data_IF_109596336942
#
_entry.id   IF_109596336942
#
_cell.length_a   1.000
_cell.length_b   1.000
_cell.length_c   1.000
_cell.angle_alpha   90.00
_cell.angle_beta   90.00
_cell.angle_gamma   90.00
#
_symmetry.space_group_name_H-M   'P 1'
#
loop_
_entity.id
_entity.type
_entity.pdbx_description
1 polymer ?
#
# COMPACT_ATOMS: atom_id res chain seq x y z
N UNK A 1 -47.02 26.17 -57.74
CA UNK A 1 -45.38 26.45 -57.33
C UNK A 1 -45.35 26.27 -55.75
N UNK A 2 -46.04 26.99 -54.91
CA UNK A 2 -46.30 26.68 -53.76
C UNK A 2 -46.47 25.06 -53.30
N UNK A 3 -47.56 24.53 -53.76
CA UNK A 3 -47.59 23.02 -52.73
C UNK A 3 -46.67 21.85 -53.26
N UNK A 4 -45.93 21.92 -54.50
CA UNK A 4 -44.77 21.13 -54.64
C UNK A 4 -43.57 21.10 -54.11
N UNK A 5 -43.58 22.12 -52.66
CA UNK A 5 -42.18 22.35 -51.98
C UNK A 5 -42.67 21.92 -50.17
N UNK A 6 -44.04 22.16 -50.28
CA UNK A 6 -44.43 21.27 -49.06
C UNK A 6 -44.18 19.53 -49.04
N UNK A 7 -43.97 18.93 -49.86
CA UNK A 7 -44.35 17.13 -49.97
C UNK A 7 -42.88 16.82 -50.35
N UNK A 8 -42.02 17.61 -50.76
CA UNK A 8 -40.35 17.66 -50.29
C UNK A 8 -39.88 17.77 -49.04
N UNK A 9 -40.62 18.59 -48.31
CA UNK A 9 -40.29 18.41 -46.87
C UNK A 9 -40.17 17.14 -45.90
N UNK A 10 -42.16 17.20 -46.32
CA UNK A 10 -42.77 16.08 -45.67
C UNK A 10 -41.80 14.53 -45.95
N UNK A 11 -41.58 14.32 -47.34
CA UNK A 11 -40.72 13.24 -47.37
C UNK A 11 -39.26 13.05 -47.02
N UNK A 12 -38.23 14.21 -46.79
CA UNK A 12 -37.29 14.77 -46.16
C UNK A 12 -37.52 14.32 -44.59
N UNK A 13 -38.47 14.76 -44.02
CA UNK A 13 -38.95 14.67 -42.61
C UNK A 13 -38.97 12.97 -42.56
N UNK A 14 -39.81 12.27 -42.95
CA UNK A 14 -40.40 10.67 -42.85
C UNK A 14 -38.99 9.76 -43.51
N UNK A 15 -38.24 10.30 -44.19
CA UNK A 15 -36.84 9.61 -44.64
C UNK A 15 -36.13 9.91 -43.47
N UNK A 16 -35.67 11.22 -42.99
CA UNK A 16 -34.99 11.11 -41.68
C UNK A 16 -35.57 10.84 -40.17
N UNK A 17 -37.21 10.12 -40.33
CA UNK A 17 -37.34 9.60 -39.06
C UNK A 17 -37.10 7.97 -39.03
N UNK A 18 -37.13 7.38 -39.94
CA UNK A 18 -37.30 5.90 -40.54
C UNK A 18 -35.35 5.41 -40.31
N UNK A 19 -34.40 5.71 -39.58
CA UNK A 19 -33.23 5.18 -40.14
C UNK A 19 -32.51 4.84 -38.53
N UNK A 20 -33.36 5.02 -37.77
CA UNK A 20 -32.99 4.29 -36.13
C UNK A 20 -32.93 2.64 -36.48
N UNK A 21 -31.52 2.48 -36.24
CA UNK A 21 -31.38 0.66 -35.93
C UNK A 21 -31.86 0.44 -35.21
N UNK A 22 -32.21 -0.98 -35.84
CA UNK A 22 -33.18 -1.89 -34.28
C UNK A 22 -32.10 -1.74 -32.83
N UNK A 23 -32.96 -1.91 -31.99
CA UNK A 23 -32.01 -1.95 -30.84
C UNK A 23 -30.72 -2.75 -30.65
N UNK A 24 -30.49 -3.98 -31.07
CA UNK A 24 -29.72 -4.46 -31.04
C UNK A 24 -28.53 -4.22 -32.05
N UNK A 25 -28.76 -3.11 -33.40
CA UNK A 25 -27.35 -2.49 -34.00
C UNK A 25 -27.04 -1.90 -33.14
N UNK A 26 -27.76 -1.01 -32.29
CA UNK A 26 -27.74 0.35 -31.78
C UNK A 26 -27.11 -0.42 -30.43
N UNK A 27 -26.66 -1.19 -29.84
CA UNK A 27 -26.64 -1.86 -28.58
C UNK A 27 -25.43 -2.43 -29.35
N UNK A 28 -24.98 -2.79 -30.62
CA UNK A 28 -23.87 -2.97 -31.35
C UNK A 28 -22.83 -2.26 -31.90
N UNK A 29 -23.64 -1.32 -31.48
CA UNK A 29 -22.51 0.20 -32.08
C UNK A 29 -22.18 0.51 -30.85
N UNK A 30 -22.99 0.84 -29.82
CA UNK A 30 -22.15 1.62 -28.57
C UNK A 30 -21.12 0.42 -27.65
N UNK A 31 -21.31 -1.37 -27.89
CA UNK A 31 -20.22 -2.13 -27.75
C UNK A 31 -19.19 -1.79 -28.38
N UNK A 32 -18.91 -1.39 -29.96
CA UNK A 32 -17.98 -1.32 -30.72
C UNK A 32 -17.60 0.14 -30.25
N UNK A 33 -18.02 1.04 -29.90
CA UNK A 33 -17.44 2.72 -29.13
C UNK A 33 -16.90 1.77 -28.06
N UNK A 34 -17.46 1.28 -27.00
CA UNK A 34 -17.23 1.15 -26.07
C UNK A 34 -15.29 0.79 -25.68
N UNK A 35 -15.64 -0.45 -27.07
CA UNK A 35 -14.09 -1.16 -26.98
C UNK A 35 -13.42 0.07 -27.53
N UNK A 36 -13.65 0.70 -28.90
CA UNK A 36 -12.71 1.90 -29.32
C UNK A 36 -12.25 2.97 -28.58
N UNK A 37 -13.19 3.33 -27.37
CA UNK A 37 -12.43 4.47 -26.98
C UNK A 37 -11.80 4.10 -25.38
N UNK A 38 -12.45 2.77 -25.13
CA UNK A 38 -11.20 1.67 -24.07
C UNK A 38 -9.83 1.69 -24.65
N UNK A 39 -9.72 1.39 -25.32
CA UNK A 39 -8.41 1.12 -26.40
C UNK A 39 -7.74 2.13 -26.55
N UNK A 40 -8.14 3.27 -26.89
CA UNK A 40 -7.81 4.75 -26.92
C UNK A 40 -7.21 5.42 -25.87
N UNK A 41 -8.00 5.14 -24.74
CA UNK A 41 -7.29 5.19 -23.00
C UNK A 41 -6.19 4.69 -22.81
N UNK A 42 -6.15 3.48 -23.54
CA UNK A 42 -5.01 2.62 -22.69
C UNK A 42 -3.80 3.08 -23.89
N UNK A 43 -4.10 3.51 -25.03
CA UNK A 43 -3.06 4.66 -25.92
C UNK A 43 -2.80 5.92 -25.15
N UNK A 44 -3.83 6.59 -24.85
CA UNK A 44 -3.04 7.68 -24.21
C UNK A 44 -2.28 7.76 -23.35
N UNK A 45 -2.48 6.97 -22.67
CA UNK A 45 -1.95 6.69 -21.29
C UNK A 45 -0.53 6.30 -21.54
N UNK A 46 -0.36 5.84 -22.46
CA UNK A 46 1.28 4.97 -23.20
C UNK A 46 1.55 6.20 -23.75
N UNK A 47 0.83 7.66 -24.30
CA UNK A 47 1.57 8.30 -24.69
C UNK A 47 1.79 10.01 -23.87
N UNK A 48 1.35 9.14 -22.52
CA UNK A 48 1.15 10.21 -21.81
C UNK A 48 0.35 11.32 -22.18
N UNK A 49 -0.57 11.01 -22.22
CA UNK A 49 -1.97 12.34 -22.33
C UNK A 49 -2.92 12.38 -22.16
N UNK A 50 -3.07 12.62 -20.60
CA UNK A 50 -4.30 12.63 -19.56
C UNK A 50 -5.35 13.61 -20.31
N UNK A 51 -4.91 14.45 -21.05
CA UNK A 51 -6.60 15.01 -21.77
C UNK A 51 -7.01 14.64 -22.87
N UNK A 52 -6.17 13.49 -23.62
CA UNK A 52 -6.89 12.33 -24.26
C UNK A 52 -7.45 11.58 -23.88
N UNK A 53 -7.02 10.55 -22.85
CA UNK A 53 -7.26 9.91 -21.87
C UNK A 53 -8.89 10.09 -21.07
N UNK A 54 -8.94 11.39 -20.51
CA UNK A 54 -10.14 12.01 -20.15
C UNK A 54 -11.13 11.70 -21.30
N UNK A 55 -10.53 12.56 -22.33
CA UNK A 55 -11.40 12.62 -23.30
C UNK A 55 -12.31 11.42 -23.64
N UNK A 56 -11.43 10.39 -24.05
CA UNK A 56 -11.77 9.19 -25.06
C UNK A 56 -12.58 8.20 -23.51
N UNK A 57 -12.24 8.10 -22.22
CA UNK A 57 -12.86 7.41 -21.05
C UNK A 57 -14.34 8.06 -20.69
N UNK A 58 -14.54 9.95 -21.32
CA UNK A 58 -15.65 10.78 -21.11
C UNK A 58 -16.79 10.04 -22.02
N UNK A 59 -16.17 9.61 -23.46
CA UNK A 59 -16.77 9.51 -24.57
C UNK A 59 -17.20 7.51 -24.32
N UNK A 60 -16.60 6.77 -23.42
CA UNK A 60 -16.81 5.18 -23.38
C UNK A 60 -17.85 5.57 -22.19
N UNK A 61 -18.19 6.56 -21.19
CA UNK A 61 -19.07 6.72 -20.36
C UNK A 61 -20.41 6.70 -20.74
N UNK A 62 -20.39 7.51 -21.78
CA UNK A 62 -21.78 7.91 -22.72
C UNK A 62 -22.63 6.77 -23.49
N UNK A 63 -21.27 5.77 -24.14
CA UNK A 63 -21.94 4.78 -24.48
C UNK A 63 -21.85 3.68 -23.95
N UNK A 64 -21.40 3.69 -22.50
CA UNK A 64 -22.07 2.22 -21.99
C UNK A 64 -23.19 2.76 -20.91
N UNK A 65 -23.53 3.94 -20.72
CA UNK A 65 -24.37 4.90 -20.15
C UNK A 65 -26.20 4.39 -20.90
N UNK A 66 -25.98 4.54 -22.58
CA UNK A 66 -26.56 4.34 -24.14
C UNK A 66 -26.96 2.82 -23.87
N UNK A 67 -26.15 1.89 -23.45
CA UNK A 67 -26.06 0.53 -23.98
C UNK A 67 -26.99 0.11 -22.53
N UNK A 68 -26.68 0.32 -21.49
CA UNK A 68 -27.02 -0.03 -20.44
C UNK A 68 -29.06 0.45 -20.45
N UNK A 69 -28.97 1.76 -21.24
CA UNK A 69 -30.70 1.81 -21.06
C UNK A 69 -30.77 1.29 -21.79
N UNK A 70 -30.97 0.54 -23.03
CA UNK A 70 -31.19 -0.38 -24.22
C UNK A 70 -31.35 -1.96 -23.38
N UNK A 71 -29.97 -2.29 -22.14
CA UNK A 71 -30.12 -3.37 -22.15
C UNK A 71 -31.13 -3.70 -20.90
N UNK A 72 -31.24 -2.48 -20.10
CA UNK A 72 -32.74 -2.33 -19.62
C UNK A 72 -33.94 -2.17 -20.12
N UNK A 73 -34.45 -2.22 -21.03
CA UNK A 73 -35.29 -2.19 -22.06
C UNK A 73 -35.75 -3.49 -22.91
N UNK A 74 -34.65 -4.25 -22.85
CA UNK A 74 -34.33 -5.27 -24.03
C UNK A 74 -33.36 -6.34 -22.99
N UNK A 75 -33.50 -7.29 -22.43
CA UNK A 75 -32.55 -8.54 -21.38
C UNK A 75 -32.33 -9.40 -22.48
N UNK A 76 -32.32 -9.35 -23.74
CA UNK A 76 -31.20 -9.50 -24.61
C UNK A 76 -30.21 -9.10 -24.89
N UNK A 77 -30.28 -7.99 -24.77
CA UNK A 77 -28.67 -7.10 -25.08
C UNK A 77 -28.06 -7.09 -23.83
N UNK A 78 -28.36 -7.99 -22.18
CA UNK A 78 -27.39 -8.09 -21.28
C UNK A 78 -25.98 -8.79 -21.36
N UNK A 79 -25.48 -9.71 -22.75
CA UNK A 79 -24.52 -10.32 -23.15
C UNK A 79 -23.46 -9.14 -23.60
N UNK A 80 -23.89 -8.50 -24.06
CA UNK A 80 -23.44 -7.20 -24.68
C UNK A 80 -23.22 -6.42 -23.93
N UNK A 81 -23.62 -5.97 -22.80
CA UNK A 81 -23.23 -5.14 -21.27
C UNK A 81 -22.25 -5.65 -20.69
N UNK A 82 -22.56 -7.54 -20.95
CA UNK A 82 -21.77 -8.11 -19.54
C UNK A 82 -20.13 -8.53 -20.69
N UNK A 83 -20.28 -7.98 -21.44
CA UNK A 83 -18.63 -8.27 -22.49
C UNK A 83 -18.21 -7.28 -22.31
N UNK A 84 -18.63 -5.68 -22.34
CA UNK A 84 -17.89 -4.29 -22.30
C UNK A 84 -18.05 -3.87 -20.92
N UNK A 85 -18.69 -4.08 -19.76
CA UNK A 85 -18.07 -3.75 -18.67
C UNK A 85 -17.18 -3.78 -17.89
N UNK A 86 -16.52 -5.22 -17.66
CA UNK A 86 -15.17 -5.29 -17.57
C UNK A 86 -13.83 -4.46 -17.96
N UNK A 87 -14.54 -4.18 -19.27
CA UNK A 87 -13.35 -3.11 -20.25
C UNK A 87 -13.42 -1.80 -20.12
N UNK A 88 -14.41 -1.65 -19.56
CA UNK A 88 -15.24 -0.30 -19.27
C UNK A 88 -14.00 0.27 -17.57
N UNK A 89 -14.39 -0.80 -16.66
CA UNK A 89 -13.99 -0.46 -15.59
C UNK A 89 -12.55 -0.57 -15.53
N UNK A 90 -12.08 -1.59 -16.42
CA UNK A 90 -10.29 -1.50 -16.99
C UNK A 90 -9.62 -0.25 -17.27
N UNK A 91 -10.57 0.31 -18.68
CA UNK A 91 -10.19 1.72 -19.20
C UNK A 91 -10.29 2.82 -18.04
N UNK A 92 -11.21 2.51 -16.72
CA UNK A 92 -11.02 3.79 -15.63
C UNK A 92 -9.60 3.53 -14.84
N UNK A 93 -9.14 2.20 -14.83
CA UNK A 93 -8.12 2.00 -13.95
C UNK A 93 -6.57 2.75 -15.17
N UNK A 94 -6.88 2.67 -16.01
CA UNK A 94 -5.95 3.45 -16.90
C UNK A 94 -6.27 4.87 -17.03
N UNK A 95 -7.27 5.45 -17.15
CA UNK A 95 -7.48 6.67 -16.83
C UNK A 95 -6.45 7.53 -15.62
N UNK A 96 -6.97 6.53 -13.97
CA UNK A 96 -6.31 6.63 -12.83
C UNK A 96 -5.34 6.94 -12.74
N UNK A 97 -4.64 5.75 -13.66
CA UNK A 97 -2.54 5.77 -13.52
C UNK A 97 -2.45 6.88 -14.22
N UNK A 98 -2.83 7.19 -15.37
CA UNK A 98 -2.39 8.10 -16.55
C UNK A 98 -2.33 9.68 -15.42
N UNK A 99 -3.35 9.83 -14.60
CA UNK A 99 -3.54 11.65 -13.82
C UNK A 99 -2.65 11.24 -12.72
N UNK A 100 -1.97 9.82 -12.05
CA UNK A 100 -1.46 9.98 -11.39
C UNK A 100 -0.17 10.05 -11.67
N UNK A 101 0.09 9.65 -12.96
CA UNK A 101 1.96 9.65 -13.62
C UNK A 101 1.67 10.89 -13.68
N UNK A 102 0.83 12.07 -14.12
CA UNK A 102 0.46 13.43 -14.42
C UNK A 102 1.04 14.27 -13.13
N UNK A 103 0.27 13.64 -12.20
CA UNK A 103 0.84 14.09 -10.83
C UNK A 103 1.68 14.57 -10.61
N UNK A 104 2.46 13.07 -10.24
CA UNK A 104 4.07 12.50 -10.17
C UNK A 104 4.76 13.57 -11.02
N UNK A 105 4.42 13.63 -12.51
CA UNK A 105 5.42 14.11 -13.37
C UNK A 105 5.50 15.66 -13.12
N UNK A 106 4.45 16.27 -12.52
CA UNK A 106 4.17 17.57 -12.69
C UNK A 106 4.79 17.79 -11.62
N UNK A 107 4.64 17.71 -10.35
CA UNK A 107 5.57 17.45 -8.99
C UNK A 107 7.21 17.40 -9.40
N UNK A 108 7.55 16.46 -10.17
CA UNK A 108 9.10 16.38 -10.12
C UNK A 108 9.52 17.25 -11.14
N UNK A 109 8.84 17.78 -11.90
CA UNK A 109 9.23 18.98 -13.25
C UNK A 109 8.77 20.50 -12.84
N UNK A 110 8.12 20.24 -12.04
CA UNK A 110 7.40 21.90 -11.48
C UNK A 110 8.96 23.01 -11.16
N UNK A 111 7.91 23.86 -10.75
CA UNK A 111 9.07 25.47 -10.34
C UNK A 111 9.70 25.07 -9.07
N UNK A 112 8.87 24.38 -8.22
CA UNK A 112 9.92 24.06 -6.65
C UNK A 112 10.50 23.32 -7.26
N UNK A 113 10.27 21.93 -7.68
CA UNK A 113 11.27 20.63 -7.64
C UNK A 113 12.78 21.28 -8.65
N UNK A 114 12.44 22.47 -9.12
CA UNK A 114 13.68 22.89 -10.29
C UNK A 114 14.13 23.55 -8.74
N UNK A 115 13.90 24.99 -7.89
CA UNK A 115 14.31 25.50 -7.01
C UNK A 115 14.83 24.76 -6.43
N UNK A 116 14.36 23.62 -6.09
CA UNK A 116 15.03 22.95 -4.69
C UNK A 116 16.02 22.35 -5.04
N UNK A 117 16.33 21.58 -6.42
CA UNK A 117 17.48 20.94 -6.73
C UNK A 117 18.70 21.87 -6.97
N UNK A 118 18.76 23.06 -7.74
CA UNK A 118 19.32 23.91 -7.57
C UNK A 118 19.94 24.68 -6.46
N UNK A 119 18.98 24.83 -5.39
CA UNK A 119 19.59 25.14 -3.78
C UNK A 119 20.11 23.70 -3.33
N UNK A 120 19.81 22.76 -3.22
CA UNK A 120 19.97 21.77 -2.51
C UNK A 120 21.05 20.85 -2.80
N UNK A 121 22.37 21.35 -3.55
CA UNK A 121 23.52 21.03 -4.01
C UNK A 121 24.47 21.55 -2.47
N UNK A 122 24.07 23.47 -2.79
CA UNK A 122 25.03 23.89 -1.69
C UNK A 122 24.25 23.78 -0.71
N UNK A 123 23.29 23.40 0.01
CA UNK A 123 22.21 23.72 1.73
C UNK A 123 23.37 21.69 2.05
N UNK A 124 22.74 21.37 1.35
CA UNK A 124 23.89 19.55 1.67
C UNK A 124 24.76 20.08 2.06
N UNK A 125 25.86 20.45 0.97
CA UNK A 125 26.87 20.84 0.85
C UNK A 125 27.42 21.76 2.65
N UNK A 126 26.89 22.52 2.76
CA UNK A 126 26.65 23.26 4.05
C UNK A 126 26.62 22.03 5.63
N UNK A 127 25.79 21.95 5.30
CA UNK A 127 25.32 21.12 6.44
C UNK A 127 26.52 19.66 6.58
N UNK A 128 26.93 19.45 5.57
CA UNK A 128 27.85 18.11 5.83
C UNK A 128 29.15 19.15 6.30
N UNK A 129 29.51 20.00 5.86
CA UNK A 129 30.88 20.93 6.30
C UNK A 129 30.42 21.09 8.02
N UNK A 130 29.34 21.60 8.39
CA UNK A 130 29.11 21.91 9.70
C UNK A 130 28.95 20.46 9.96
N UNK A 131 28.33 19.49 10.25
CA UNK A 131 28.57 18.28 10.53
C UNK A 131 29.93 17.73 11.12
N UNK A 132 30.63 17.88 9.98
CA UNK A 132 32.12 17.61 9.86
C UNK A 132 32.73 18.47 11.14
N UNK A 133 32.45 19.90 11.16
CA UNK A 133 33.57 20.67 12.16
C UNK A 133 32.69 20.28 13.35
N UNK A 134 31.04 19.97 14.18
CA UNK A 134 30.96 19.49 15.10
C UNK A 134 31.56 17.91 15.50
N UNK A 135 31.99 16.53 14.23
CA UNK A 135 32.92 15.81 14.15
C UNK A 135 34.29 16.06 15.01
N UNK A 136 34.99 16.96 14.83
CA UNK A 136 36.12 17.71 14.63
C UNK A 136 36.44 18.17 16.50
N UNK A 137 35.49 18.93 16.55
CA UNK A 137 34.94 19.18 18.11
C UNK A 137 34.53 18.04 18.99
N UNK A 138 33.95 17.27 18.95
CA UNK A 138 33.65 16.37 19.58
C UNK A 138 34.88 15.68 20.00
N UNK A 139 35.71 15.18 19.11
CA UNK A 139 37.12 14.45 19.47
C UNK A 139 38.22 15.54 19.81
N UNK A 140 37.92 16.30 19.91
CA UNK A 140 38.95 17.57 20.79
C UNK A 140 38.07 17.57 22.36
N UNK A 141 37.17 17.83 22.55
CA UNK A 141 36.52 17.63 23.48
C UNK A 141 35.41 16.65 23.97
N UNK A 142 35.95 15.16 24.43
CA UNK A 142 35.20 14.29 24.77
C UNK A 142 34.49 14.51 26.06
N UNK A 143 32.77 13.83 25.84
CA UNK A 143 31.83 14.52 27.19
C UNK A 143 32.47 13.56 28.62
N UNK A 144 33.52 14.54 29.02
CA UNK A 144 33.66 14.29 30.38
C UNK A 144 32.81 15.13 31.24
N UNK A 145 32.27 16.23 31.07
CA UNK A 145 31.89 16.99 32.07
C UNK A 145 30.50 16.47 32.60
N UNK A 146 30.30 16.81 33.93
CA UNK A 146 29.09 16.29 34.87
C UNK A 146 27.87 17.60 34.52
N UNK A 147 26.70 16.66 34.51
CA UNK A 147 25.68 17.99 34.24
C UNK A 147 25.18 18.72 35.17
N UNK A 148 25.71 20.03 34.97
CA UNK A 148 25.35 20.95 36.26
C UNK A 148 23.82 21.02 36.20
N UNK A 149 22.82 21.89 37.27
CA UNK A 149 21.54 21.83 38.02
C UNK A 149 20.69 23.17 36.71
N UNK A 150 21.99 24.09 36.64
CA UNK A 150 21.69 24.97 35.68
C UNK A 150 22.83 24.99 34.19
N UNK A 151 22.37 24.68 32.92
CA UNK A 151 23.23 24.92 32.07
C UNK A 151 23.84 26.00 31.30
N UNK A 152 25.20 26.03 31.58
CA UNK A 152 25.64 27.48 31.01
C UNK A 152 25.74 27.02 29.68
N UNK A 153 25.36 28.82 28.92
CA UNK A 153 25.77 28.30 27.68
C UNK A 153 26.75 27.84 26.83
N UNK A 154 27.54 27.86 27.49
CA UNK A 154 28.74 26.92 27.02
C UNK A 154 28.57 25.02 27.36
N UNK A 155 27.81 25.12 28.53
CA UNK A 155 27.53 23.69 27.89
C UNK A 155 26.17 23.31 27.10
N UNK A 156 25.26 24.05 26.92
CA UNK A 156 23.93 23.88 25.90
C UNK A 156 25.16 24.06 24.41
N UNK A 157 25.88 24.82 24.40
CA UNK A 157 26.79 24.56 23.20
C UNK A 157 27.70 23.28 22.83
N UNK A 158 28.08 22.65 24.06
CA UNK A 158 28.78 21.44 24.18
C UNK A 158 27.90 20.09 23.35
N UNK A 159 26.26 20.47 24.21
CA UNK A 159 25.51 19.25 24.38
C UNK A 159 25.25 19.40 22.51
N UNK A 160 24.75 20.70 21.65
CA UNK A 160 24.55 20.76 20.49
C UNK A 160 25.61 20.47 19.36
N UNK A 161 27.42 20.46 19.76
CA UNK A 161 28.10 20.07 19.26
C UNK A 161 28.01 18.29 19.34
N UNK A 162 27.52 17.78 19.98
CA UNK A 162 28.12 16.09 20.50
C UNK A 162 26.83 15.78 20.07
N UNK A 163 25.46 16.28 20.02
CA UNK A 163 23.90 16.04 18.99
C UNK A 163 24.67 15.82 17.72
N UNK A 164 25.23 17.09 16.93
CA UNK A 164 25.25 17.17 15.97
C UNK A 164 26.67 16.13 15.61
N UNK A 165 27.30 15.79 16.13
CA UNK A 165 28.16 14.94 16.11
C UNK A 165 27.98 13.29 15.91
N UNK A 166 26.80 13.07 17.10
CA UNK A 166 25.77 11.75 16.82
C UNK A 166 24.92 11.57 15.27
N UNK A 167 24.50 12.92 14.96
CA UNK A 167 23.48 12.39 13.92
C UNK A 167 24.92 12.68 12.63
N UNK A 168 26.02 13.17 12.99
CA UNK A 168 26.73 12.95 11.46
C UNK A 168 27.45 11.62 11.47
N UNK A 169 27.51 10.96 13.01
CA UNK A 169 27.75 9.22 13.05
C UNK A 169 26.70 8.63 12.31
N UNK A 170 25.45 9.05 12.75
CA UNK A 170 23.76 8.22 12.68
C UNK A 170 23.96 7.92 10.62
N UNK A 171 24.43 9.22 10.11
CA UNK A 171 24.50 9.47 8.56
C UNK A 171 25.53 8.83 7.92
N UNK A 172 26.70 8.68 8.68
CA UNK A 172 27.93 7.82 8.00
C UNK A 172 27.43 6.23 7.95
N UNK A 173 27.11 5.87 9.53
CA UNK A 173 26.45 4.48 9.50
C UNK A 173 25.31 4.08 8.38
N UNK A 174 24.62 4.34 8.08
CA UNK A 174 23.22 4.33 7.21
C UNK A 174 24.28 4.41 5.86
N UNK A 175 25.60 5.24 5.35
CA UNK A 175 25.63 5.67 4.00
C UNK A 175 26.94 4.81 3.86
N UNK A 176 27.88 4.36 4.89
CA UNK A 176 28.98 3.77 4.42
C UNK A 176 29.39 2.07 5.05
N UNK A 177 28.70 2.38 5.74
CA UNK A 177 28.47 0.96 6.75
C UNK A 177 29.77 0.66 7.25
N UNK A 178 30.19 1.89 7.59
CA UNK A 178 31.91 1.85 8.87
C UNK A 178 31.47 0.94 10.01
N UNK A 179 32.36 0.47 10.96
CA UNK A 179 32.25 -0.31 12.03
C UNK A 179 32.79 0.90 12.73
N UNK A 180 32.10 1.11 13.96
CA UNK A 180 32.78 1.48 15.13
C UNK A 180 34.02 0.80 15.33
N UNK A 181 35.07 2.17 16.15
CA UNK A 181 35.93 1.84 17.08
C UNK A 181 36.29 0.23 17.64
N UNK A 182 37.18 -0.31 18.15
CA UNK A 182 37.08 -1.68 19.10
C UNK A 182 36.84 -1.14 20.94
N UNK A 183 36.66 -0.25 20.79
CA UNK A 183 35.99 0.28 21.94
C UNK A 183 34.64 0.53 21.92
N UNK A 184 33.95 0.75 20.67
CA UNK A 184 32.73 0.91 20.63
C UNK A 184 32.54 2.50 20.40
N UNK A 185 33.37 3.61 20.24
CA UNK A 185 33.40 4.81 20.13
C UNK A 185 33.38 5.13 18.73
N UNK A 186 33.06 6.01 17.85
CA UNK A 186 32.58 6.69 16.78
C UNK A 186 34.32 6.92 16.57
N UNK A 187 34.94 7.23 15.42
CA UNK A 187 35.95 7.73 14.51
C UNK A 187 35.68 8.78 14.23
N UNK A 188 35.32 9.82 15.27
CA UNK A 188 34.67 11.03 14.47
C UNK A 188 35.62 12.11 13.54
N UNK A 189 36.92 11.89 13.61
CA UNK A 189 37.93 11.94 11.96
C UNK A 189 37.41 11.30 10.84
N UNK A 190 37.12 10.32 10.93
CA UNK A 190 36.47 9.88 9.49
C UNK A 190 35.46 10.23 9.45
N UNK A 191 34.16 10.16 10.50
CA UNK A 191 32.95 10.57 9.51
C UNK A 191 33.21 12.00 9.23
N UNK A 192 34.33 12.84 10.08
CA UNK A 192 34.19 14.29 9.37
C UNK A 192 34.47 14.38 7.72
N UNK A 193 35.29 13.45 7.55
CA UNK A 193 36.29 13.10 6.33
C UNK A 193 35.13 12.60 5.80
N UNK A 194 33.90 11.58 5.95
CA UNK A 194 33.16 11.37 5.02
C UNK A 194 31.86 12.10 4.65
N UNK A 195 31.60 13.00 6.22
CA UNK A 195 30.59 14.03 5.69
C UNK A 195 31.32 15.02 4.36
N UNK A 196 32.66 15.76 4.48
CA UNK A 196 32.88 16.27 3.41
C UNK A 196 32.99 15.29 2.23
N UNK A 197 32.84 14.33 1.75
CA UNK A 197 32.97 13.59 0.99
C UNK A 197 31.98 13.20 0.58
N UNK A 198 30.51 13.20 1.17
CA UNK A 198 29.34 13.10 0.65
C UNK A 198 28.69 14.30 0.37
N UNK A 199 29.46 15.84 1.31
CA UNK A 199 29.06 17.40 0.57
C UNK A 199 29.79 17.43 -0.90
N UNK A 200 30.22 16.54 -1.48
CA UNK A 200 30.85 17.12 -2.39
C UNK A 200 30.31 16.27 -3.67
N UNK A 201 29.90 14.85 -3.41
CA UNK A 201 29.74 13.50 -4.04
C UNK A 201 28.63 12.66 -3.55
N UNK A 202 27.50 13.21 -3.06
CA UNK A 202 26.59 11.84 -2.38
C UNK A 202 26.09 10.75 -2.55
N UNK A 203 26.62 10.18 -1.98
CA UNK A 203 26.00 8.55 -2.52
C UNK A 203 24.87 8.29 -2.58
N UNK A 204 24.04 7.67 -3.44
CA UNK A 204 22.72 7.65 -3.76
C UNK A 204 21.79 6.94 -2.24
N UNK A 205 22.50 6.39 -1.53
CA UNK A 205 21.85 5.95 -0.05
C UNK A 205 21.27 6.99 0.45
N UNK A 206 21.92 8.78 0.56
CA UNK A 206 21.96 10.09 1.37
C UNK A 206 20.52 10.21 0.86
N UNK A 207 20.17 9.89 -0.61
CA UNK A 207 18.71 9.94 -1.56
C UNK A 207 17.50 9.69 -0.71
N UNK A 208 17.68 8.23 -0.15
CA UNK A 208 16.78 7.64 0.80
C UNK A 208 16.39 8.30 1.77
N UNK A 209 17.97 8.65 2.69
CA UNK A 209 17.37 9.02 4.22
C UNK A 209 16.78 10.34 4.11
N UNK A 210 17.10 11.50 2.74
CA UNK A 210 16.48 12.94 2.73
C UNK A 210 15.11 12.44 2.39
N UNK A 211 14.75 11.51 1.73
CA UNK A 211 13.67 11.13 1.27
C UNK A 211 12.69 11.24 2.12
N UNK A 212 13.19 9.82 3.40
CA UNK A 212 12.41 9.56 4.40
C UNK A 212 12.39 10.85 5.44
N UNK A 213 13.74 11.62 5.76
CA UNK A 213 13.82 12.86 6.33
C UNK A 213 12.38 13.88 5.96
N UNK A 214 11.91 14.36 4.92
CA UNK A 214 11.21 14.98 4.11
C UNK A 214 10.01 14.54 4.54
N UNK A 215 9.88 12.93 4.34
CA UNK A 215 8.19 12.46 4.17
C UNK A 215 7.96 12.47 6.22
N UNK A 216 8.90 12.43 7.06
CA UNK A 216 8.53 12.64 8.49
C UNK A 216 8.07 13.86 8.47
N UNK A 217 8.89 14.84 7.43
CA UNK A 217 8.70 16.53 7.82
C UNK A 217 7.07 16.57 7.47
N UNK A 218 6.56 15.74 6.72
CA UNK A 218 5.29 16.20 6.14
C UNK A 218 5.46 16.95 4.61
N UNK A 219 6.70 16.72 4.14
CA UNK A 219 7.20 17.80 2.94
C UNK A 219 7.13 16.48 1.42
N UNK A 220 6.25 15.68 1.58
CA UNK A 220 5.74 14.68 0.82
C UNK A 220 6.14 14.72 -0.77
N UNK A 221 6.33 16.48 -1.39
CA UNK A 221 6.82 16.80 -2.32
C UNK A 221 8.34 16.85 -2.59
N UNK A 222 9.13 17.24 -2.14
CA UNK A 222 10.44 16.91 -1.67
C UNK A 222 11.11 15.79 -1.64
N UNK A 223 10.06 14.56 -0.71
CA UNK A 223 10.17 13.18 -0.24
C UNK A 223 10.43 12.57 -1.94
N UNK A 224 9.52 12.77 -2.62
CA UNK A 224 9.32 12.51 -4.11
C UNK A 224 10.49 12.77 -5.05
N UNK A 225 10.87 13.78 -4.69
CA UNK A 225 12.15 14.39 -5.73
C UNK A 225 13.21 13.49 -5.03
N UNK A 226 13.46 13.40 -4.21
CA UNK A 226 14.75 12.80 -3.43
C UNK A 226 14.73 11.39 -3.86
N UNK A 227 13.53 10.49 -3.87
CA UNK A 227 13.30 9.09 -3.59
C UNK A 227 13.61 8.76 -5.30
N UNK A 228 12.80 9.92 -6.13
CA UNK A 228 13.00 9.58 -7.62
C UNK A 228 13.91 9.89 -8.47
N UNK A 229 14.89 10.48 -7.83
CA UNK A 229 16.37 10.76 -8.06
C UNK A 229 17.19 9.86 -8.03
N UNK A 230 17.14 8.30 -7.16
CA UNK A 230 17.58 7.66 -6.52
C UNK A 230 17.75 6.57 -8.15
N UNK A 231 18.72 6.35 -8.47
CA UNK A 231 18.47 5.06 -9.22
C UNK A 231 18.89 3.63 -8.49
N UNK A 232 18.17 2.68 -8.27
CA UNK A 232 17.90 1.61 -7.68
C UNK A 232 19.17 0.70 -8.14
N UNK A 233 19.37 0.63 -9.25
CA UNK A 233 21.09 -0.41 -9.76
C UNK A 233 22.28 0.47 -9.10
N UNK A 234 22.64 1.77 -8.75
CA UNK A 234 23.45 2.00 -8.02
C UNK A 234 23.35 2.12 -6.37
N UNK A 235 22.38 1.50 -5.85
CA UNK A 235 22.68 1.07 -4.84
C UNK A 235 23.16 0.16 -4.19
N UNK A 236 23.70 -0.18 -3.10
CA UNK A 236 24.78 -0.85 -2.94
C UNK A 236 24.25 -2.00 -2.36
N UNK A 237 23.44 -2.27 -1.48
CA UNK A 237 22.46 -3.35 -0.92
C UNK A 237 21.26 -3.76 -1.55
N UNK A 238 20.89 -4.88 -1.80
CA UNK A 238 19.44 -5.24 -1.85
C UNK A 238 18.53 -4.66 -0.68
N UNK A 239 18.69 -4.78 0.29
CA UNK A 239 17.67 -3.89 1.51
C UNK A 239 17.71 -2.47 1.02
N UNK A 240 18.71 -1.90 0.61
CA UNK A 240 18.73 -0.35 0.29
C UNK A 240 17.50 -0.56 -1.08
N UNK A 241 17.28 -1.28 -2.01
CA UNK A 241 16.45 -1.25 -3.23
C UNK A 241 15.12 -1.60 -2.77
N UNK A 242 14.98 -2.64 -1.64
CA UNK A 242 13.42 -2.84 -1.09
C UNK A 242 13.09 -1.22 -0.42
N UNK A 243 14.02 -0.74 0.55
CA UNK A 243 13.63 0.57 1.11
C UNK A 243 13.41 1.50 -0.07
N UNK A 244 13.94 1.87 -1.00
CA UNK A 244 14.07 2.27 -2.05
C UNK A 244 12.62 2.16 -2.36
N UNK A 245 12.08 0.95 -2.79
CA UNK A 245 10.67 0.82 -3.64
C UNK A 245 9.42 0.59 -2.46
N UNK A 246 9.42 0.34 -1.39
CA UNK A 246 8.89 0.83 -0.04
C UNK A 246 8.66 2.26 0.04
N UNK A 247 9.44 2.79 0.47
CA UNK A 247 9.37 4.33 0.66
C UNK A 247 8.88 5.26 -0.86
N UNK A 248 9.82 5.02 -1.81
CA UNK A 248 8.86 5.58 -2.83
C UNK A 248 6.83 5.24 -3.04
N UNK A 249 6.51 3.72 -2.70
CA UNK A 249 5.50 3.62 -2.67
C UNK A 249 4.65 4.12 -1.44
N UNK A 250 4.88 4.23 -0.05
CA UNK A 250 4.51 5.33 0.76
C UNK A 250 4.81 6.58 0.70
N UNK A 251 5.49 7.37 -0.37
CA UNK A 251 5.11 8.59 -0.45
C UNK A 251 4.10 8.58 -1.69
N UNK A 252 4.27 7.79 -2.86
CA UNK A 252 2.73 8.02 -3.96
C UNK A 252 1.51 8.01 -3.04
N UNK A 253 1.53 6.87 -2.14
CA UNK A 253 0.00 6.80 -1.13
C UNK A 253 0.01 8.21 -0.39
N UNK A 254 0.95 8.85 0.43
CA UNK A 254 0.37 10.06 0.72
C UNK A 254 -0.17 10.74 -0.13
N UNK A 255 0.90 11.23 -1.19
CA UNK A 255 0.09 12.01 -2.43
C UNK A 255 -1.16 11.83 -2.96
N UNK A 256 -1.60 10.79 -2.45
CA UNK A 256 -3.41 10.36 -3.01
C UNK A 256 -3.18 9.72 -4.63
N UNK A 257 -1.65 8.82 -5.09
CA UNK A 257 -1.19 8.22 -5.91
C UNK A 257 -1.79 6.99 -6.08
N UNK A 258 -2.65 6.40 -5.57
CA UNK A 258 -2.85 5.09 -4.89
C UNK A 258 -2.40 3.74 -5.91
N UNK A 259 -3.14 3.96 -7.23
CA UNK A 259 -2.29 3.26 -8.58
C UNK A 259 -1.34 3.03 -8.16
N UNK A 260 -0.50 3.74 -8.24
CA UNK A 260 1.10 3.74 -8.86
C UNK A 260 1.59 3.26 -7.30
N UNK A 261 1.11 3.78 -6.36
CA UNK A 261 1.97 3.21 -4.90
C UNK A 261 1.47 1.93 -4.87
N UNK A 262 0.50 1.56 -5.29
CA UNK A 262 0.13 -0.22 -5.20
C UNK A 262 0.90 -0.58 -6.00
N UNK A 263 0.92 -0.37 -7.41
CA UNK A 263 2.01 -1.21 -8.65
C UNK A 263 3.61 -1.14 -8.14
N UNK A 264 4.07 -0.04 -7.35
CA UNK A 264 5.24 0.00 -6.91
C UNK A 264 5.80 -1.25 -5.35
N UNK A 265 4.98 -0.86 -5.01
CA UNK A 265 5.37 -1.97 -3.92
C UNK A 265 4.98 -3.10 -4.29
N UNK A 266 3.90 -4.37 -5.15
CA UNK A 266 3.94 -5.28 -5.55
C UNK A 266 5.05 -5.76 -6.25
N UNK A 267 6.20 -4.44 -7.08
CA UNK A 267 6.94 -4.75 -8.10
C UNK A 267 8.41 -5.34 -7.11
N UNK A 268 7.93 -4.52 -5.59
CA UNK A 268 9.08 -5.23 -4.72
C UNK A 268 8.87 -6.40 -3.97
N UNK A 269 7.16 -6.81 -4.07
CA UNK A 269 6.79 -8.14 -3.18
C UNK A 269 7.79 -9.09 -3.09
N UNK A 270 8.05 -10.39 -2.40
CA UNK A 270 8.32 -11.50 -2.18
C UNK A 270 7.37 -12.39 -3.32
N UNK A 271 8.12 -12.88 -4.13
CA UNK A 271 7.03 -14.35 -5.44
C UNK A 271 7.38 -13.26 -6.88
N UNK A 272 7.29 -11.97 -6.27
CA UNK A 272 7.44 -11.45 -8.06
C UNK A 272 8.47 -10.69 -8.51
N UNK A 273 9.70 -10.58 -7.65
CA UNK A 273 10.93 -10.87 -7.96
C UNK A 273 12.07 -11.83 -7.27
N UNK A 274 12.99 -11.81 -8.22
CA UNK A 274 14.28 -12.68 -7.62
C UNK A 274 14.97 -11.53 -6.08
N UNK A 275 15.29 -10.29 -6.48
CA UNK A 275 14.93 -9.89 -5.51
C UNK A 275 14.19 -10.01 -3.99
N UNK A 276 13.25 -9.98 -4.32
CA UNK A 276 12.28 -10.04 -3.32
C UNK A 276 12.10 -11.07 -2.56
N UNK A 277 12.75 -12.42 -3.03
CA UNK A 277 13.04 -13.53 -2.30
C UNK A 277 14.26 -13.45 -1.70
N UNK A 278 15.24 -12.84 -1.65
CA UNK A 278 16.49 -12.40 -1.24
C UNK A 278 16.57 -11.86 0.06
N UNK A 279 15.75 -11.69 0.53
CA UNK A 279 15.41 -10.78 1.80
C UNK A 279 15.47 -11.56 2.93
N UNK A 280 15.88 -11.24 3.70
CA UNK A 280 15.13 -11.73 5.17
C UNK A 280 13.89 -11.30 5.97
N UNK A 281 12.93 -12.71 6.72
CA UNK A 281 11.95 -12.68 6.56
C UNK A 281 10.77 -11.87 6.84
N UNK A 282 11.62 -10.92 7.90
CA UNK A 282 11.13 -9.57 8.99
C UNK A 282 11.04 -8.28 7.42
N UNK A 283 11.97 -8.18 6.63
CA UNK A 283 11.74 -7.17 5.38
C UNK A 283 10.79 -7.57 4.40
N UNK A 284 10.26 -8.66 4.25
CA UNK A 284 9.37 -9.07 3.27
C UNK A 284 7.54 -9.56 4.20
N UNK A 285 7.86 -9.95 5.43
CA UNK A 285 6.46 -9.80 6.21
C UNK A 285 6.25 -8.24 6.32
N UNK A 286 7.11 -6.73 6.31
CA UNK A 286 7.22 -5.84 6.45
C UNK A 286 6.05 -5.10 4.91
N UNK A 287 6.70 -5.96 3.97
CA UNK A 287 6.19 -5.62 2.12
C UNK A 287 4.52 -5.97 2.29
N UNK A 288 4.39 -7.03 2.92
CA UNK A 288 3.12 -7.37 3.23
C UNK A 288 2.18 -6.90 4.16
N UNK A 289 2.60 -6.43 5.17
CA UNK A 289 2.14 -5.47 5.90
C UNK A 289 1.52 -4.34 5.37
N UNK A 290 2.46 -3.55 4.47
CA UNK A 290 2.23 -2.16 3.89
C UNK A 290 1.18 -2.58 3.14
N UNK A 291 1.34 -4.06 1.92
CA UNK A 291 0.19 -4.26 1.16
C UNK A 291 -1.18 -4.51 2.09
N UNK A 292 -1.24 -5.09 3.21
CA UNK A 292 -2.52 -4.97 4.07
C UNK A 292 -3.06 -3.65 4.16
N UNK A 293 -2.27 -2.57 5.05
CA UNK A 293 -2.60 -1.60 5.18
C UNK A 293 -3.64 -0.65 4.13
N UNK A 294 -2.66 -0.63 2.84
CA UNK A 294 -3.20 -0.40 1.62
C UNK A 294 -4.47 -0.83 1.24
N UNK A 295 -4.64 -2.29 1.28
CA UNK A 295 -6.39 -2.64 0.90
C UNK A 295 -7.07 -2.29 1.56
N UNK A 296 -6.73 -2.24 3.25
CA UNK A 296 -7.46 -1.89 4.09
C UNK A 296 -7.91 -0.48 3.40
N UNK A 297 -7.76 0.68 3.54
CA UNK A 297 -7.81 2.04 3.15
C UNK A 297 -8.95 1.55 1.83
N UNK A 298 -8.82 1.22 0.97
CA UNK A 298 -8.89 0.83 -0.35
C UNK A 298 -10.62 0.32 -0.17
N UNK A 299 -10.52 -0.23 0.98
CA UNK A 299 -11.47 -1.41 1.81
C UNK A 299 -11.61 -2.71 1.05
N UNK A 300 -10.67 -2.95 0.52
CA UNK A 300 -10.30 -4.27 -0.25
C UNK A 300 -9.98 -5.24 1.06
N UNK A 301 -11.06 -5.57 1.71
CA UNK A 301 -10.64 -6.18 2.99
C UNK A 301 -10.25 -7.95 2.79
N UNK A 302 -10.51 -8.46 1.60
CA UNK A 302 -10.27 -9.82 1.14
C UNK A 302 -8.97 -10.16 1.00
N UNK A 303 -8.27 -8.99 0.24
CA UNK A 303 -6.32 -8.80 -0.24
C UNK A 303 -5.74 -8.51 0.82
N UNK A 304 -6.69 -7.40 2.08
CA UNK A 304 -5.77 -7.45 3.37
C UNK A 304 -5.78 -8.40 4.21
N UNK A 305 -6.63 -9.07 3.89
CA UNK A 305 -6.62 -10.41 5.37
C UNK A 305 -5.77 -11.39 4.51
N UNK A 306 -5.42 -11.63 2.99
CA UNK A 306 -4.78 -12.18 2.43
C UNK A 306 -3.49 -12.09 2.90
N UNK A 307 -3.04 -10.67 2.85
CA UNK A 307 -1.70 -10.21 2.75
C UNK A 307 -0.93 -10.53 4.50
N UNK A 308 -2.05 -9.86 5.31
CA UNK A 308 -1.53 -10.02 7.05
C UNK A 308 -1.29 -11.55 6.79
N UNK A 309 -1.91 -13.14 6.04
CA UNK A 309 -1.46 -14.31 6.53
C UNK A 309 -0.38 -14.67 5.79
N UNK A 310 -0.03 -14.03 4.63
CA UNK A 310 1.57 -14.18 3.59
C UNK A 310 2.70 -13.64 4.77
N UNK A 311 2.42 -12.46 5.79
CA UNK A 311 2.97 -11.65 6.50
C UNK A 311 3.58 -12.92 7.17
N UNK A 312 2.87 -13.39 8.29
CA UNK A 312 2.56 -14.33 9.09
C UNK A 312 3.09 -15.44 8.80
N UNK A 313 3.06 -15.84 7.84
CA UNK A 313 4.03 -17.55 6.80
C UNK A 313 5.08 -16.97 7.10
N UNK A 314 5.80 -15.69 6.50
CA UNK A 314 6.69 -15.27 5.99
C UNK A 314 7.70 -15.07 7.57
N UNK A 315 6.74 -14.33 8.60
CA UNK A 315 7.74 -14.07 10.20
C UNK A 315 6.42 -14.41 10.99
N UNK A 316 6.88 -15.66 11.22
CA UNK A 316 5.68 -16.01 12.53
C UNK A 316 5.98 -15.41 14.16
N UNK A 317 6.68 -14.59 14.06
CA UNK A 317 6.61 -14.00 15.23
C UNK A 317 6.12 -11.88 14.79
N UNK A 318 5.82 -11.80 13.29
CA UNK A 318 5.91 -10.44 13.50
C UNK A 318 4.75 -9.79 14.94
N UNK A 319 4.66 -8.53 14.26
CA UNK A 319 3.81 -7.51 15.70
C UNK A 319 2.43 -7.76 15.46
N UNK A 320 2.21 -8.53 14.25
CA UNK A 320 0.88 -8.36 13.67
C UNK A 320 -0.02 -9.98 14.41
N UNK A 321 0.90 -10.92 14.15
CA UNK A 321 1.10 -12.24 14.91
C UNK A 321 0.90 -12.66 16.28
N UNK A 322 1.61 -11.62 16.64
CA UNK A 322 1.91 -11.42 18.37
C UNK A 322 0.65 -10.66 18.74
N UNK A 323 0.37 -9.52 18.06
CA UNK A 323 -0.98 -8.71 18.85
C UNK A 323 -1.77 -9.78 18.83
N UNK A 324 -1.87 -10.77 17.86
CA UNK A 324 -3.48 -11.89 17.54
C UNK A 324 -2.79 -12.91 18.61
N UNK A 325 -1.99 -13.35 18.91
CA UNK A 325 -2.01 -14.73 19.73
C UNK A 325 -0.86 -14.26 20.97
N UNK A 326 -0.59 -13.70 20.68
CA UNK A 326 0.43 -13.10 22.06
C UNK A 326 1.46 -14.48 22.60
N UNK A 327 1.56 -15.36 21.65
CA UNK A 327 2.35 -16.82 21.60
C UNK A 327 4.56 -16.06 22.15
N UNK A 328 4.36 -15.30 21.70
CA UNK A 328 6.12 -14.78 21.79
C UNK A 328 6.20 -14.10 23.20
N UNK A 329 5.29 -13.30 23.57
CA UNK A 329 5.19 -12.56 24.91
C UNK A 329 5.34 -13.34 26.02
N UNK A 330 4.64 -14.56 26.04
CA UNK A 330 4.54 -15.91 26.64
C UNK A 330 5.95 -16.37 26.58
N UNK A 331 6.45 -16.59 25.63
CA UNK A 331 7.36 -17.03 25.83
C UNK A 331 8.60 -16.58 26.23
N UNK A 332 8.52 -15.72 25.86
CA UNK A 332 9.80 -14.34 26.62
C UNK A 332 9.47 -13.99 28.16
N UNK A 333 8.24 -14.49 28.76
CA UNK A 333 8.65 -14.56 30.03
C UNK A 333 7.43 -13.31 30.37
N UNK A 334 6.72 -12.15 29.79
CA UNK A 334 6.11 -11.13 29.71
C UNK A 334 5.17 -11.37 29.61
N UNK A 335 3.96 -11.88 30.76
CA UNK A 335 2.35 -12.59 30.67
C UNK A 335 1.67 -10.97 30.80
N UNK A 336 2.50 -9.89 31.27
CA UNK A 336 1.73 -8.82 31.59
C UNK A 336 1.39 -7.94 30.24
N UNK A 337 2.60 -8.01 29.10
CA UNK A 337 2.75 -7.26 27.53
C UNK A 337 1.04 -8.45 27.13
N UNK A 338 1.62 -9.55 27.43
CA UNK A 338 0.59 -10.75 26.70
C UNK A 338 -0.56 -10.26 27.06
N UNK A 339 -0.97 -10.52 27.90
CA UNK A 339 -2.65 -9.84 28.24
C UNK A 339 -3.00 -8.30 27.08
N UNK A 340 -2.43 -7.76 26.44
CA UNK A 340 -2.47 -7.04 25.69
C UNK A 340 -2.74 -7.45 24.43
N UNK A 341 -2.40 -8.69 24.28
CA UNK A 341 -2.74 -9.31 22.76
C UNK A 341 -4.61 -9.88 22.45
N UNK A 342 -4.90 -10.19 21.43
CA UNK A 342 -6.33 -9.92 21.21
C UNK A 342 -6.94 -11.54 21.54
N UNK A 343 -6.11 -12.14 21.59
CA UNK A 343 -6.61 -13.88 22.61
C UNK A 343 -6.69 -13.57 24.23
N UNK A 344 -5.67 -13.12 24.74
CA UNK A 344 -5.93 -12.62 25.96
C UNK A 344 -6.68 -11.81 26.37
N UNK A 345 -6.72 -10.42 25.82
CA UNK A 345 -7.82 -9.21 26.38
C UNK A 345 -9.05 -9.60 26.11
N UNK A 346 -9.27 -10.28 25.18
CA UNK A 346 -10.85 -10.75 25.10
C UNK A 346 -11.18 -11.97 25.97
N UNK A 347 -10.16 -12.76 26.23
CA UNK A 347 -10.48 -14.15 27.08
C UNK A 347 -10.73 -13.61 28.39
N UNK A 348 -10.23 -12.35 28.51
CA UNK A 348 -10.74 -11.53 30.21
C UNK A 348 -12.11 -11.00 30.29
N UNK A 349 -12.86 -10.73 29.08
CA UNK A 349 -14.25 -9.98 28.96
C UNK A 349 -15.12 -11.22 28.31
N UNK A 350 -14.88 -12.30 28.82
CA UNK A 350 -15.82 -13.32 28.94
C UNK A 350 -17.21 -13.50 27.90
N UNK A 351 -17.94 -13.29 27.06
CA UNK A 351 -18.81 -13.91 26.29
C UNK A 351 -17.90 -13.82 24.76
N UNK A 352 -17.04 -12.84 24.58
CA UNK A 352 -16.71 -12.21 23.41
C UNK A 352 -15.02 -13.18 23.60
N UNK A 353 -14.46 -14.10 24.31
CA UNK A 353 -13.85 -14.94 24.48
C UNK A 353 -13.35 -16.10 23.75
N UNK A 354 -14.30 -16.75 23.07
CA UNK A 354 -14.97 -17.70 21.81
C UNK A 354 -13.88 -17.53 21.06
N UNK A 355 -14.63 -16.31 20.34
CA UNK A 355 -14.36 -15.66 18.45
C UNK A 355 -13.21 -15.27 18.88
N UNK A 356 -12.08 -14.72 19.87
CA UNK A 356 -11.11 -14.13 19.70
C UNK A 356 -10.37 -15.38 19.41
N UNK A 357 -10.56 -16.51 19.98
CA UNK A 357 -9.75 -18.13 20.51
C UNK A 357 -10.31 -18.89 19.14
N UNK A 358 -11.10 -18.28 18.16
CA UNK A 358 -11.50 -19.04 16.80
C UNK A 358 -10.22 -18.61 15.85
N UNK A 359 -10.10 -16.86 15.93
CA UNK A 359 -9.34 -16.25 15.18
C UNK A 359 -8.04 -16.50 15.73
N UNK A 360 -7.44 -16.68 16.69
CA UNK A 360 -5.93 -16.96 16.88
C UNK A 360 -5.89 -18.01 16.42
N UNK A 361 -6.31 -19.63 16.87
CA UNK A 361 -5.79 -20.77 16.31
C UNK A 361 -6.43 -20.52 14.85
N UNK A 362 -7.36 -19.98 14.06
CA UNK A 362 -7.57 -19.84 12.42
C UNK A 362 -6.03 -19.22 12.26
N UNK A 363 -5.23 -18.41 12.81
CA UNK A 363 -4.22 -17.35 12.44
C UNK A 363 -3.02 -18.21 12.68
N UNK A 364 -2.99 -19.22 14.10
CA UNK A 364 -2.13 -20.35 13.87
C UNK A 364 -1.84 -21.42 12.98
N UNK A 365 -3.40 -22.04 12.65
CA UNK A 365 -3.23 -22.84 11.42
C UNK A 365 -2.91 -22.49 10.28
N UNK A 366 -3.21 -21.28 9.87
CA UNK A 366 -2.67 -20.67 8.42
C UNK A 366 -1.12 -20.11 8.24
N UNK A 367 -0.72 -19.50 9.49
CA UNK A 367 0.84 -19.40 10.02
C UNK A 367 1.51 -20.68 9.60
N UNK A 368 1.21 -21.92 9.94
CA UNK A 368 1.83 -23.40 10.07
C UNK A 368 1.61 -23.90 8.73
N UNK A 369 0.13 -24.04 7.99
CA UNK A 369 0.11 -24.36 6.82
C UNK A 369 0.91 -24.02 5.85
N UNK A 370 1.10 -25.09 4.81
CA UNK A 370 2.03 -25.40 3.92
C UNK A 370 1.50 -24.97 2.54
N UNK A 371 1.67 -24.57 1.19
CA UNK A 371 0.72 -24.27 0.17
C UNK A 371 0.19 -22.67 -0.02
N UNK A 372 -0.90 -22.53 -1.06
CA UNK A 372 -1.32 -20.92 -1.45
C UNK A 372 -1.83 -20.73 0.14
N UNK A 373 -1.75 -19.35 0.63
CA UNK A 373 -1.88 -18.53 1.27
C UNK A 373 -3.86 -18.47 1.18
N UNK A 374 -4.32 -18.33 2.46
CA UNK A 374 -5.61 -18.44 2.55
C UNK A 374 -6.25 -17.30 3.25
N UNK A 375 -7.18 -16.41 3.25
CA UNK A 375 -7.99 -16.12 3.77
C UNK A 375 -8.47 -16.07 5.61
N UNK A 376 -7.78 -15.30 6.36
CA UNK A 376 -7.70 -15.29 8.04
C UNK A 376 -9.52 -15.20 7.97
N UNK A 377 -9.88 -13.47 8.07
CA UNK A 377 -10.60 -13.59 8.65
C UNK A 377 -12.40 -13.33 8.02
N UNK A 378 -11.55 -13.12 6.03
CA UNK A 378 -12.50 -13.52 5.23
C UNK A 378 -13.10 -14.88 4.39
N UNK A 379 -12.66 -15.89 5.34
CA UNK A 379 -12.96 -17.27 5.29
C UNK A 379 -14.16 -17.58 5.38
N UNK A 380 -14.67 -18.03 4.56
CA UNK A 380 -16.23 -18.55 4.70
C UNK A 380 -17.15 -19.35 6.09
N UNK A 381 -15.64 -19.92 6.21
CA UNK A 381 -16.09 -21.13 7.11
C UNK A 381 -15.68 -20.35 8.66
N UNK A 382 -14.74 -19.81 8.33
CA UNK A 382 -14.20 -18.96 10.04
C UNK A 382 -15.86 -17.80 10.05
N UNK A 383 -16.39 -17.48 9.26
CA UNK A 383 -17.49 -16.19 9.64
C UNK A 383 -18.61 -16.97 9.66
N UNK A 384 -19.14 -18.38 9.27
CA UNK A 384 -20.15 -18.74 9.51
C UNK A 384 -19.91 -19.51 11.26
N UNK A 385 -18.84 -19.65 11.58
CA UNK A 385 -18.16 -20.29 13.02
C UNK A 385 -18.56 -19.04 14.04
N UNK A 386 -18.19 -17.75 13.71
CA UNK A 386 -18.23 -16.23 14.52
C UNK A 386 -19.63 -16.24 14.22
N UNK A 387 -20.17 -15.90 13.39
CA UNK A 387 -21.94 -16.31 13.19
C UNK A 387 -22.83 -17.05 13.86
N UNK A 388 -22.74 -18.00 13.98
CA UNK A 388 -22.98 -19.32 14.56
C UNK A 388 -22.88 -19.00 16.09
N UNK A 389 -21.31 -19.14 16.72
CA UNK A 389 -21.19 -18.51 18.10
C UNK A 389 -22.55 -17.25 18.72
N UNK A 390 -22.35 -16.30 18.03
CA UNK A 390 -22.91 -14.98 18.09
C UNK A 390 -24.04 -15.44 18.39
N UNK A 391 -25.21 -16.21 17.32
CA UNK A 391 -26.26 -16.58 17.92
C UNK A 391 -26.86 -17.21 18.72
N UNK A 392 -25.85 -18.19 18.89
CA UNK A 392 -25.53 -19.43 20.47
C UNK A 392 -25.56 -18.33 21.71
N UNK A 393 -25.19 -17.59 21.27
CA UNK A 393 -24.39 -16.77 23.09
C UNK A 393 -25.43 -15.95 23.02
N UNK A 394 -26.39 -15.18 22.52
CA UNK A 394 -27.58 -14.33 22.29
C UNK A 394 -28.85 -15.07 22.29
N UNK A 395 -29.09 -16.26 22.52
CA UNK A 395 -29.72 -17.22 22.28
C UNK A 395 -30.82 -17.14 23.61
N UNK A 396 -31.00 -15.81 24.25
CA UNK A 396 -32.08 -15.48 25.31
C UNK A 396 -32.65 -15.04 25.31
N UNK A 397 -33.24 -14.56 23.48
CA UNK A 397 -34.56 -14.45 23.01
C UNK A 397 -34.74 -15.85 21.86
N UNK A 398 -35.74 -16.01 21.63
CA UNK A 398 -36.75 -16.87 20.80
C UNK A 398 -36.11 -16.90 19.29
N UNK A 399 -35.71 -16.04 18.98
CA UNK A 399 -35.43 -16.52 17.57
C UNK A 399 -33.82 -16.25 17.61
N UNK A 400 -32.97 -16.10 18.78
CA UNK A 400 -31.62 -16.81 18.76
C UNK A 400 -31.51 -18.41 18.63
N UNK A 401 -32.39 -18.81 19.64
CA UNK A 401 -32.60 -20.38 19.94
C UNK A 401 -33.08 -20.92 18.45
N UNK A 402 -34.13 -20.23 17.84
CA UNK A 402 -34.55 -20.49 16.56
C UNK A 402 -33.26 -20.97 15.33
N UNK A 403 -32.44 -19.79 15.04
CA UNK A 403 -31.40 -19.77 14.60
C UNK A 403 -30.25 -20.71 14.88
N UNK A 404 -30.34 -20.40 16.38
CA UNK A 404 -28.86 -21.94 16.53
C UNK A 404 -29.13 -23.19 16.20
N UNK A 405 -30.59 -23.07 16.56
CA UNK A 405 -30.54 -24.95 15.99
C UNK A 405 -30.66 -24.85 15.07
N UNK A 406 -31.41 -24.41 14.11
CA UNK A 406 -30.86 -24.55 12.26
C UNK A 406 -29.49 -24.33 11.98
N UNK A 407 -28.76 -23.80 12.31
CA UNK A 407 -27.06 -23.53 12.45
C UNK A 407 -26.93 -24.92 12.18
N UNK A 408 -26.99 -25.59 13.62
CA UNK A 408 -26.37 -26.87 14.12
C UNK A 408 -27.44 -27.97 12.63
N UNK A 409 -28.20 -28.14 12.84
CA UNK A 409 -29.25 -28.82 11.88
C UNK A 409 -28.67 -28.95 10.38
N UNK A 410 -28.45 -28.07 9.76
CA UNK A 410 -27.60 -27.67 8.58
C UNK A 410 -26.19 -28.28 8.95
N UNK A 411 -25.72 -27.73 9.61
CA UNK A 411 -24.12 -28.87 10.08
C UNK A 411 -24.11 -30.23 10.01
N UNK A 412 -24.89 -30.33 11.13
CA UNK A 412 -25.22 -32.34 11.27
C UNK A 412 -25.60 -32.77 9.96
N UNK A 413 -26.55 -32.07 9.08
CA UNK A 413 -26.76 -32.12 8.20
C UNK A 413 -25.85 -32.65 6.58
N UNK A 414 -25.03 -31.47 6.93
CA UNK A 414 -23.85 -31.57 5.64
C UNK A 414 -22.79 -32.58 6.23
N UNK A 415 -22.66 -32.75 7.19
CA UNK A 415 -21.63 -33.65 7.33
C UNK A 415 -21.72 -35.27 7.28
N UNK A 416 -23.23 -35.28 7.24
CA UNK A 416 -23.60 -36.90 7.23
C UNK A 416 -23.57 -36.77 5.39
N UNK A 417 -23.98 -35.69 4.82
CA UNK A 417 -23.88 -35.92 3.37
C UNK A 417 -22.67 -35.96 2.26
N UNK A 418 -21.89 -35.07 2.95
CA UNK A 418 -20.68 -35.03 2.16
C UNK A 418 -19.56 -35.64 3.10
N UNK A 419 -19.39 -37.05 2.22
CA UNK A 419 -18.19 -37.79 2.81
C UNK A 419 -16.68 -37.42 2.64
N UNK A 420 -16.25 -36.70 3.73
CA UNK A 420 -13.90 -36.21 3.31
C UNK A 420 -14.23 -35.67 4.55
N UNK A 421 -15.23 -34.61 4.88
CA UNK A 421 -14.72 -33.52 5.70
C UNK A 421 -14.16 -33.51 6.65
N UNK A 422 -13.25 -33.80 7.03
CA UNK A 422 -12.52 -34.08 8.80
C UNK A 422 -12.95 -32.72 9.63
N UNK A 423 -13.27 -33.51 10.82
CA UNK A 423 -13.69 -32.31 11.78
C UNK A 423 -12.98 -31.85 12.33
N UNK A 424 -12.65 -30.70 12.78
CA UNK A 424 -11.54 -29.74 13.59
C UNK A 424 -11.86 -30.59 14.60
N UNK A 425 -10.82 -31.02 15.71
CA UNK A 425 -11.10 -31.51 16.95
C UNK A 425 -10.96 -30.22 17.68
N UNK A 426 -11.75 -30.62 18.40
CA UNK A 426 -12.18 -29.99 19.36
C UNK A 426 -11.14 -29.19 20.56
#
# INVERSE_FOLDING_TARGET
>A
MRRLCLVGLWSAILVAGCSRGTPAVQAAEHAAAVRSHCEAVTKARAEANVKSARKEFAASEKSIEALRKLAAADASLQTSLTDVEPLHTSARVELDFAEEEQTVRDTLNGYKAKAYRAARAVTLRGACESLAFACEEANRTPATAPATTNPSLTSMLHDSVQQSAALAVAIDGCTTDRPLRADGTPDYPAVAAAMRAMGKSPPPELGLLLGLGFLVAGRDDLALIEISAVDPTTLRSPEHRLGRGMLHGAILRIMNCDRLALAQIEAVAPGQSAEGAAFGPEAQAAVHLMLAAMSAMDKDYDRMDLEMVRASRVWPNNPVTVFITGERLLAEGKPEEAAGSLEHYVASKGHDATWARLIAERARQLRDEKGAARPLLMDPKLRLAIVSHYAASYAERESGRALARMLKAGQDFAQRVMPGGTAPAN
#
